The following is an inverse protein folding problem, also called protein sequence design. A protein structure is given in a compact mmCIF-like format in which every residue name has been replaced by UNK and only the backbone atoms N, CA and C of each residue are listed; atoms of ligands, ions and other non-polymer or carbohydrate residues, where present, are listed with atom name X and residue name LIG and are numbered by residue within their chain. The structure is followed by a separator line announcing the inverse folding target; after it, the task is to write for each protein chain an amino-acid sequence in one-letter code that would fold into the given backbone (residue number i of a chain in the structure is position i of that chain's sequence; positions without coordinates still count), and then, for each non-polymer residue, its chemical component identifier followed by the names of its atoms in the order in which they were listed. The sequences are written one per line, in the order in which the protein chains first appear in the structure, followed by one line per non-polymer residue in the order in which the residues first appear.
data_IF_909365445643
#
_entry.id   IF_909365445643
#
_cell.length_a   1.000
_cell.length_b   1.000
_cell.length_c   1.000
_cell.angle_alpha   90.00
_cell.angle_beta   90.00
_cell.angle_gamma   90.00
#
_symmetry.space_group_name_H-M   'P 1'
#
loop_
_entity.id
_entity.type
_entity.pdbx_description
1 polymer ?
#
# COMPACT_ATOMS: atom_id res chain seq x y z
N UNK A 1 -54.86 -18.17 45.83
CA UNK A 1 -54.48 -17.23 44.82
C UNK A 1 -54.08 -18.50 43.53
N UNK A 2 -54.64 -18.79 42.47
CA UNK A 2 -53.99 -19.10 41.39
C UNK A 2 -53.45 -18.73 40.28
N UNK A 3 -52.56 -18.03 40.72
CA UNK A 3 -51.41 -16.97 39.97
C UNK A 3 -51.17 -17.59 37.89
N UNK A 4 -51.75 -16.91 37.08
CA UNK A 4 -52.14 -17.89 35.68
C UNK A 4 -50.68 -17.86 35.53
N UNK A 5 -49.42 -18.63 35.07
CA UNK A 5 -48.59 -19.17 35.05
C UNK A 5 -48.78 -18.95 33.27
N UNK A 6 -49.78 -19.31 32.51
CA UNK A 6 -49.73 -19.29 30.94
C UNK A 6 -49.35 -17.42 30.93
N UNK A 7 -49.80 -16.50 31.44
CA UNK A 7 -49.71 -15.04 31.68
C UNK A 7 -48.20 -14.71 31.79
N UNK A 8 -47.39 -15.41 33.32
CA UNK A 8 -46.06 -15.17 33.13
C UNK A 8 -45.44 -15.39 31.98
N UNK A 9 -45.34 -16.59 31.53
CA UNK A 9 -44.96 -17.25 30.45
C UNK A 9 -45.13 -16.79 28.57
N UNK A 10 -46.24 -16.03 28.44
CA UNK A 10 -46.66 -14.67 28.09
C UNK A 10 -45.52 -13.57 27.61
N UNK A 11 -45.43 -13.31 28.98
CA UNK A 11 -44.45 -11.52 29.29
C UNK A 11 -43.59 -12.12 28.97
N UNK A 12 -42.84 -13.57 29.10
CA UNK A 12 -41.20 -13.89 29.27
C UNK A 12 -41.08 -13.85 27.90
N UNK A 13 -41.75 -14.67 27.27
CA UNK A 13 -41.70 -15.03 25.70
C UNK A 13 -41.62 -13.83 24.75
N UNK A 14 -42.45 -12.37 25.19
CA UNK A 14 -42.83 -11.50 25.02
C UNK A 14 -41.34 -10.90 25.09
N UNK A 15 -40.65 -10.55 26.10
CA UNK A 15 -39.41 -9.88 27.02
C UNK A 15 -38.34 -10.79 26.07
N UNK A 16 -38.22 -12.25 26.05
CA UNK A 16 -37.16 -12.67 25.10
C UNK A 16 -36.97 -12.68 23.44
N UNK A 17 -38.19 -11.92 23.19
CA UNK A 17 -38.33 -11.84 21.64
C UNK A 17 -38.28 -10.44 21.63
N UNK A 18 -38.45 -9.62 22.57
CA UNK A 18 -38.14 -8.15 22.09
C UNK A 18 -36.75 -8.02 22.14
N UNK A 19 -35.96 -8.49 23.27
CA UNK A 19 -34.69 -8.18 23.49
C UNK A 19 -33.43 -9.04 22.51
N UNK A 20 -34.04 -10.30 22.03
CA UNK A 20 -33.43 -10.89 20.79
C UNK A 20 -33.58 -9.71 19.50
N UNK A 21 -34.80 -9.12 19.39
CA UNK A 21 -34.97 -8.04 18.49
C UNK A 21 -34.31 -6.67 18.70
N UNK A 22 -33.97 -6.65 19.88
CA UNK A 22 -33.24 -5.47 20.29
C UNK A 22 -31.78 -5.74 20.02
N UNK A 23 -31.66 -6.87 20.28
CA UNK A 23 -29.98 -6.96 20.19
C UNK A 23 -29.63 -7.22 18.40
N UNK A 24 -30.43 -7.75 17.79
CA UNK A 24 -30.53 -7.84 16.32
C UNK A 24 -30.36 -6.88 15.83
N UNK A 25 -31.53 -5.71 15.97
CA UNK A 25 -31.52 -4.29 15.92
C UNK A 25 -30.43 -3.35 16.43
N UNK A 26 -29.37 -3.34 17.25
CA UNK A 26 -28.57 -3.14 18.32
C UNK A 26 -27.08 -3.65 17.75
N UNK A 27 -26.91 -4.93 17.23
CA UNK A 27 -25.75 -5.84 16.33
C UNK A 27 -25.44 -5.13 15.18
N UNK A 28 -26.47 -5.14 14.35
CA UNK A 28 -26.36 -4.20 13.26
C UNK A 28 -26.47 -2.78 13.48
N UNK A 29 -25.31 -2.48 13.47
CA UNK A 29 -24.87 -0.87 12.59
C UNK A 29 -25.08 -1.83 11.15
N UNK A 30 -25.49 -0.87 10.35
CA UNK A 30 -25.26 -1.36 8.77
C UNK A 30 -23.86 -1.23 9.23
N UNK A 31 -22.73 -1.58 8.52
CA UNK A 31 -21.76 -1.20 7.88
C UNK A 31 -22.09 0.08 7.22
N UNK A 32 -21.77 1.19 7.28
CA UNK A 32 -22.09 2.50 6.47
C UNK A 32 -21.37 1.60 5.21
N UNK A 33 -21.90 1.43 3.91
CA UNK A 33 -21.55 0.93 3.01
C UNK A 33 -21.08 2.63 2.70
N UNK A 34 -19.98 3.29 2.75
CA UNK A 34 -19.36 3.83 1.71
C UNK A 34 -19.39 3.56 0.53
N UNK A 35 -20.93 3.05 0.00
CA UNK A 35 -21.23 2.91 -1.34
C UNK A 35 -21.89 4.47 -1.02
N UNK A 36 -21.07 5.44 -1.57
CA UNK A 36 -21.77 6.90 -2.07
C UNK A 36 -21.61 6.67 -3.88
N UNK A 37 -22.48 5.16 -4.31
CA UNK A 37 -23.00 5.33 -5.79
C UNK A 37 -23.94 5.76 -5.54
N UNK A 38 -24.71 6.38 -4.21
CA UNK A 38 -26.10 6.67 -4.34
C UNK A 38 -26.18 8.33 -4.12
N UNK A 39 -24.72 8.45 -3.88
CA UNK A 39 -24.70 10.12 -3.14
C UNK A 39 -24.01 11.25 -4.76
N UNK A 40 -24.00 10.04 -5.48
CA UNK A 40 -23.00 10.32 -6.90
C UNK A 40 -24.46 10.79 -8.16
N UNK A 41 -25.67 10.87 -7.64
CA UNK A 41 -26.55 11.26 -8.54
C UNK A 41 -26.86 12.78 -8.28
N UNK A 42 -26.15 13.96 -8.69
CA UNK A 42 -27.07 14.89 -8.70
C UNK A 42 -25.35 15.78 -8.64
N UNK A 43 -24.21 15.51 -8.66
CA UNK A 43 -22.84 16.23 -8.45
C UNK A 43 -22.82 17.06 -10.01
N UNK A 44 -23.06 18.38 -9.40
CA UNK A 44 -22.93 19.37 -10.56
C UNK A 44 -21.22 19.72 -11.23
N UNK A 45 -21.16 19.28 -12.33
CA UNK A 45 -19.69 19.67 -13.19
C UNK A 45 -19.97 20.65 -13.81
N UNK A 46 -19.17 21.29 -13.82
CA UNK A 46 -18.70 22.80 -14.57
C UNK A 46 -18.02 22.07 -16.02
N UNK A 47 -18.48 22.32 -17.14
CA UNK A 47 -18.47 22.51 -18.62
C UNK A 47 -16.87 23.39 -18.81
N UNK A 48 -15.75 23.14 -19.20
CA UNK A 48 -14.85 23.96 -19.73
C UNK A 48 -14.55 24.11 -21.46
N UNK A 49 -14.99 22.35 -22.00
CA UNK A 49 -14.51 22.90 -23.36
C UNK A 49 -15.56 21.73 -23.95
N UNK A 50 -15.39 21.16 -24.96
CA UNK A 50 -16.22 19.97 -25.89
C UNK A 50 -16.09 18.92 -25.00
N UNK A 51 -14.72 18.33 -24.39
CA UNK A 51 -14.02 17.28 -24.23
C UNK A 51 -13.56 17.52 -22.40
N UNK A 52 -13.53 18.41 -22.22
CA UNK A 52 -13.15 18.50 -20.72
C UNK A 52 -14.64 19.28 -19.60
N UNK A 53 -14.73 18.74 -18.43
CA UNK A 53 -15.52 18.77 -17.43
C UNK A 53 -14.66 19.31 -16.22
N UNK A 54 -15.25 20.00 -15.05
CA UNK A 54 -14.30 19.81 -14.01
C UNK A 54 -15.88 18.91 -12.79
N UNK A 55 -15.26 18.29 -12.38
CA UNK A 55 -15.41 17.40 -11.21
C UNK A 55 -15.32 17.49 -10.02
N UNK A 56 -15.40 18.09 -9.04
CA UNK A 56 -15.31 17.93 -7.29
C UNK A 56 -13.64 18.50 -6.97
N UNK A 57 -13.95 19.87 -7.70
CA UNK A 57 -12.89 20.32 -8.18
C UNK A 57 -11.38 20.07 -9.01
N UNK A 58 -11.32 19.31 -9.75
CA UNK A 58 -10.85 18.23 -10.70
C UNK A 58 -11.04 18.83 -12.10
N UNK A 59 -10.29 18.54 -12.88
CA UNK A 59 -10.21 18.81 -14.53
C UNK A 59 -9.99 17.77 -15.01
N UNK A 60 -11.13 17.20 -15.94
CA UNK A 60 -10.83 15.95 -16.56
C UNK A 60 -10.94 16.38 -17.77
N UNK A 61 -9.99 15.48 -18.63
CA UNK A 61 -10.99 15.04 -20.52
C UNK A 61 -11.16 13.85 -20.13
N UNK A 62 -12.48 13.41 -21.20
CA UNK A 62 -12.94 12.57 -21.37
C UNK A 62 -12.60 12.10 -22.69
N UNK A 63 -12.04 10.45 -22.22
CA UNK A 63 -11.06 10.45 -23.57
C UNK A 63 -11.85 8.60 -23.79
N UNK A 64 -11.83 8.15 -25.34
CA UNK A 64 -12.00 7.34 -25.80
C UNK A 64 -10.65 5.95 -25.61
N UNK A 65 -10.57 4.97 -25.13
CA UNK A 65 -9.95 3.97 -25.15
C UNK A 65 -8.29 3.40 -26.16
N UNK A 66 -7.38 4.60 -25.68
CA UNK A 66 -6.13 3.81 -26.74
C UNK A 66 -4.72 3.13 -25.90
N UNK A 67 -5.29 3.29 -24.58
CA UNK A 67 -4.23 2.12 -23.61
C UNK A 67 -4.78 0.90 -23.68
N UNK A 68 -3.54 0.53 -24.08
CA UNK A 68 -3.91 -0.84 -23.52
C UNK A 68 -4.13 -1.83 -22.90
N UNK A 69 -4.32 -0.91 -21.28
CA UNK A 69 -4.36 -1.77 -20.14
C UNK A 69 -5.99 -1.16 -19.74
N UNK A 70 -6.47 -0.28 -20.64
CA UNK A 70 -8.30 0.06 -20.67
C UNK A 70 -8.98 -1.04 -21.60
N UNK A 71 -9.67 -1.58 -21.35
CA UNK A 71 -10.81 -2.40 -21.79
C UNK A 71 -10.83 -1.52 -23.43
N UNK A 72 -10.83 -2.07 -24.83
CA UNK A 72 -11.60 -1.05 -25.52
C UNK A 72 -12.87 -1.00 -26.23
N UNK A 73 -12.73 0.77 -26.30
CA UNK A 73 -14.41 0.83 -26.33
C UNK A 73 -15.25 1.27 -25.04
N UNK A 74 -14.35 1.27 -24.07
CA UNK A 74 -14.80 1.72 -22.96
C UNK A 74 -14.61 3.10 -22.69
N UNK A 75 -15.13 4.38 -21.74
CA UNK A 75 -15.41 5.53 -22.14
C UNK A 75 -14.59 5.63 -20.63
N UNK A 76 -13.59 6.74 -20.51
CA UNK A 76 -12.80 6.60 -19.18
C UNK A 76 -12.82 8.47 -18.98
N UNK A 77 -12.06 8.71 -18.03
CA UNK A 77 -11.30 10.22 -17.90
C UNK A 77 -10.16 9.76 -17.75
N UNK A 78 -9.61 11.07 -17.96
CA UNK A 78 -8.08 11.58 -17.81
C UNK A 78 -8.23 13.04 -16.79
N UNK A 79 -7.39 12.45 -15.68
CA UNK A 79 -7.19 14.16 -15.04
C UNK A 79 -6.29 14.53 -15.56
N UNK A 80 -6.32 16.06 -15.41
CA UNK A 80 -5.70 16.93 -16.28
C UNK A 80 -4.98 17.70 -15.15
N UNK A 81 -5.68 18.00 -13.53
CA UNK A 81 -5.02 18.61 -12.28
C UNK A 81 -6.43 19.05 -11.38
N UNK A 82 -6.35 19.93 -10.82
CA UNK A 82 -7.33 20.34 -10.00
C UNK A 82 -7.24 22.03 -9.86
N UNK A 83 -8.88 22.68 -10.31
CA UNK A 83 -8.99 24.13 -10.72
C UNK A 83 -8.18 24.73 -9.46
N UNK A 84 -8.85 24.46 -8.13
CA UNK A 84 -8.34 25.39 -6.77
C UNK A 84 -6.81 24.38 -6.74
N UNK A 85 -5.76 25.79 -6.67
CA UNK A 85 -4.69 25.60 -6.52
C UNK A 85 -3.65 25.46 -5.22
N UNK A 86 -4.81 25.73 -4.26
CA UNK A 86 -4.29 26.26 -2.60
C UNK A 86 -4.62 24.81 -2.21
N UNK A 87 -5.33 24.14 -2.83
CA UNK A 87 -5.44 22.79 -2.17
C UNK A 87 -4.43 21.87 -1.85
N UNK A 88 -5.16 21.24 0.03
CA UNK A 88 -3.86 20.73 0.59
C UNK A 88 -4.03 19.47 0.38
N UNK A 89 -5.28 18.49 -0.57
CA UNK A 89 -5.52 16.94 -0.44
C UNK A 89 -5.98 17.15 -1.89
N UNK A 90 -5.88 16.11 -2.48
CA UNK A 90 -6.17 15.72 -3.89
C UNK A 90 -6.61 14.36 -3.55
N UNK A 91 -8.03 13.87 -3.60
CA UNK A 91 -8.90 12.56 -3.83
C UNK A 91 -9.30 12.83 -5.34
N UNK A 92 -8.56 11.52 -6.31
CA UNK A 92 -8.81 11.01 -7.48
C UNK A 92 -9.61 10.13 -7.07
N UNK A 93 -11.18 9.84 -7.04
CA UNK A 93 -12.33 8.55 -7.47
C UNK A 93 -11.88 7.89 -8.69
N UNK A 94 -11.89 6.62 -8.34
CA UNK A 94 -11.93 5.30 -8.80
C UNK A 94 -13.40 5.43 -10.38
N UNK A 95 -13.56 6.65 -10.13
CA UNK A 95 -15.05 6.75 -11.52
C UNK A 95 -15.41 7.96 -10.79
N UNK A 96 -16.42 8.38 -12.42
CA UNK A 96 -17.37 9.47 -12.37
C UNK A 96 -18.64 9.61 -12.60
N UNK A 97 -19.64 9.82 -12.16
CA UNK A 97 -20.77 9.95 -13.40
C UNK A 97 -21.05 11.58 -14.09
N UNK A 98 -21.38 11.27 -15.64
CA UNK A 98 -21.29 12.43 -16.34
C UNK A 98 -22.66 12.45 -17.33
N UNK A 99 -23.51 13.58 -17.17
CA UNK A 99 -24.50 14.00 -18.58
C UNK A 99 -24.06 15.10 -19.60
N UNK A 100 -23.74 14.76 -19.90
CA UNK A 100 -22.79 15.83 -21.53
C UNK A 100 -22.88 15.08 -22.14
N UNK A 101 -22.62 16.42 -24.15
CA UNK A 101 -22.52 16.14 -25.36
C UNK A 101 -21.11 15.73 -25.76
N UNK A 102 -20.31 15.28 -25.86
CA UNK A 102 -19.10 14.77 -26.56
C UNK A 102 -19.05 16.17 -28.15
N UNK A 103 -18.05 15.82 -28.57
CA UNK A 103 -17.62 16.35 -29.94
C UNK A 103 -18.23 15.83 -31.09
N UNK A 104 -18.75 14.31 -31.09
CA UNK A 104 -18.85 13.19 -31.95
C UNK A 104 -20.83 13.78 -32.47
N UNK A 105 -21.49 14.66 -30.86
CA UNK A 105 -22.46 14.94 -30.85
C UNK A 105 -23.32 14.09 -29.77
N UNK A 106 -22.86 13.28 -29.68
CA UNK A 106 -23.41 11.60 -28.61
C UNK A 106 -23.20 12.03 -27.27
N UNK A 107 -24.30 11.91 -26.65
CA UNK A 107 -24.84 12.42 -25.45
C UNK A 107 -24.40 11.13 -24.31
N UNK A 108 -23.89 11.71 -23.87
CA UNK A 108 -23.51 11.00 -22.14
C UNK A 108 -25.04 11.43 -21.11
N UNK A 109 -25.72 10.48 -20.42
CA UNK A 109 -26.70 10.95 -20.02
C UNK A 109 -26.69 9.73 -18.62
N UNK A 110 -26.11 10.70 -17.45
CA UNK A 110 -25.55 9.81 -16.23
C UNK A 110 -24.47 8.56 -16.87
N UNK A 111 -23.85 8.95 -17.46
CA UNK A 111 -22.82 7.90 -17.99
C UNK A 111 -21.80 8.01 -16.70
N UNK A 112 -21.60 6.47 -16.60
CA UNK A 112 -20.26 5.94 -15.34
C UNK A 112 -18.85 6.36 -16.46
N UNK A 113 -17.61 7.04 -16.08
CA UNK A 113 -16.76 6.88 -16.79
C UNK A 113 -15.53 6.43 -15.68
N UNK A 114 -15.16 5.74 -15.65
CA UNK A 114 -13.92 5.23 -15.40
C UNK A 114 -12.99 5.99 -15.16
N UNK A 115 -11.80 6.57 -14.28
CA UNK A 115 -10.70 7.29 -13.84
C UNK A 115 -9.66 6.64 -14.28
N UNK A 116 -9.11 6.46 -15.65
CA UNK A 116 -8.15 5.54 -16.23
C UNK A 116 -7.03 6.15 -15.83
N UNK A 117 -6.80 7.25 -16.15
CA UNK A 117 -4.95 8.20 -16.42
C UNK A 117 -5.04 9.50 -15.29
N UNK A 118 -4.06 9.73 -14.43
CA UNK A 118 -3.56 10.70 -14.30
C UNK A 118 -2.55 11.30 -15.52
N UNK A 119 -3.53 12.25 -16.17
CA UNK A 119 -2.42 12.75 -17.14
C UNK A 119 -0.76 13.57 -17.19
N UNK A 120 -0.38 13.54 -18.17
CA UNK A 120 0.97 14.26 -18.13
C UNK A 120 1.03 15.27 -17.54
N UNK A 121 1.65 15.80 -16.84
CA UNK A 121 2.07 17.13 -16.02
C UNK A 121 1.18 17.85 -15.38
N UNK A 122 -0.15 16.89 -15.14
CA UNK A 122 -1.60 17.48 -14.29
C UNK A 122 -1.09 18.06 -12.88
N UNK A 123 -0.16 17.62 -12.02
CA UNK A 123 0.40 18.34 -10.88
C UNK A 123 1.88 18.88 -10.78
N UNK A 124 2.43 18.97 -12.25
CA UNK A 124 3.61 19.18 -12.29
C UNK A 124 3.89 20.86 -11.87
N UNK A 125 4.54 20.73 -11.22
CA UNK A 125 4.65 22.67 -10.37
C UNK A 125 5.98 23.73 -11.32
N UNK A 126 6.88 22.92 -12.28
CA UNK A 126 7.54 23.55 -12.63
C UNK A 126 6.96 23.51 -13.94
N UNK A 127 5.68 23.06 -14.17
CA UNK A 127 5.31 23.97 -15.53
C UNK A 127 4.11 25.39 -14.82
N UNK A 128 4.52 26.36 -15.59
CA UNK A 128 4.04 27.95 -14.96
C UNK A 128 2.19 28.04 -14.83
N UNK A 129 1.74 26.98 -15.10
CA UNK A 129 0.63 27.44 -15.09
C UNK A 129 -0.69 26.02 -13.99
N UNK A 130 0.59 25.36 -13.28
CA UNK A 130 0.13 23.81 -12.72
C UNK A 130 0.71 24.20 -11.21
N UNK A 131 1.12 25.11 -10.44
CA UNK A 131 1.92 25.27 -9.09
C UNK A 131 0.69 24.64 -8.38
N UNK A 132 0.94 23.61 -7.50
CA UNK A 132 0.08 23.39 -6.01
C UNK A 132 0.77 23.65 -4.93
N UNK A 133 1.68 24.97 -4.36
CA UNK A 133 2.27 25.17 -3.18
C UNK A 133 1.78 24.41 -1.76
N UNK A 134 0.28 24.08 -1.72
CA UNK A 134 0.29 23.85 -0.39
C UNK A 134 -0.11 22.38 -0.58
N UNK A 135 -0.15 21.39 -1.51
CA UNK A 135 -0.79 19.85 -1.82
C UNK A 135 0.75 18.96 -1.11
N UNK A 136 -0.26 18.02 0.25
CA UNK A 136 0.19 17.76 0.72
C UNK A 136 0.01 16.19 1.04
N UNK A 137 -0.96 16.01 0.39
CA UNK A 137 -1.20 14.56 0.17
C UNK A 137 -2.17 14.57 -1.18
N UNK A 138 -2.14 12.97 -1.71
CA UNK A 138 -2.72 12.65 -2.58
C UNK A 138 -3.19 11.19 -2.36
N UNK A 139 -4.42 10.64 -2.64
CA UNK A 139 -5.02 9.78 -2.96
C UNK A 139 -5.75 9.19 -4.15
N UNK A 140 -5.60 7.93 -4.64
CA UNK A 140 -6.24 8.05 -6.03
C UNK A 140 -6.75 6.76 -5.77
N UNK A 141 -8.22 6.33 -6.33
CA UNK A 141 -8.74 5.42 -6.54
C UNK A 141 -8.35 4.40 -8.10
N UNK A 142 -9.03 3.45 -8.20
CA UNK A 142 -8.72 2.97 -9.03
C UNK A 142 -7.84 2.73 -10.65
N UNK A 143 -7.01 4.15 -10.45
CA UNK A 143 -6.48 4.71 -12.10
C UNK A 143 -5.60 3.36 -12.30
N UNK A 144 -5.55 3.50 -13.37
CA UNK A 144 -4.25 2.46 -14.39
C UNK A 144 -3.16 3.01 -15.12
N UNK A 145 -2.69 4.08 -14.90
CA UNK A 145 -1.66 5.08 -15.66
C UNK A 145 -1.64 6.17 -15.05
N UNK A 146 -0.21 6.31 -14.18
CA UNK A 146 0.07 7.73 -13.77
C UNK A 146 1.49 8.55 -14.94
N UNK A 147 0.48 9.51 -15.43
CA UNK A 147 1.31 10.17 -16.88
C UNK A 147 2.47 11.06 -16.96
N UNK A 148 3.08 10.83 -17.71
CA UNK A 148 4.97 11.52 -17.21
C UNK A 148 4.95 12.50 -16.81
N UNK A 149 5.43 12.66 -15.94
CA UNK A 149 5.83 14.05 -15.03
C UNK A 149 4.42 14.39 -14.44
N UNK A 150 3.56 13.51 -14.00
CA UNK A 150 2.14 14.01 -13.31
C UNK A 150 2.03 14.27 -12.19
N UNK A 151 2.97 13.95 -11.07
CA UNK A 151 3.54 14.34 -9.38
C UNK A 151 4.99 15.17 -9.62
N UNK A 152 4.92 15.76 -10.66
CA UNK A 152 6.41 16.65 -10.50
C UNK A 152 6.94 17.54 -9.68
N UNK A 153 7.86 18.13 -8.91
CA UNK A 153 8.39 19.10 -7.81
C UNK A 153 6.96 19.65 -7.24
N UNK A 154 6.79 18.74 -6.29
CA UNK A 154 5.84 18.99 -5.47
C UNK A 154 6.19 18.80 -3.98
N UNK A 155 7.07 19.78 -3.81
CA UNK A 155 8.14 20.33 -2.42
C UNK A 155 7.10 19.63 -0.95
N UNK A 156 5.90 19.57 -0.56
CA UNK A 156 5.22 19.36 0.44
C UNK A 156 4.50 17.97 0.36
N UNK A 157 4.39 17.33 -0.46
CA UNK A 157 3.57 16.23 -1.09
C UNK A 157 4.48 15.18 0.21
N UNK A 158 3.74 14.90 1.28
CA UNK A 158 3.96 13.68 2.24
C UNK A 158 3.39 12.45 2.16
N UNK A 159 2.69 12.36 1.27
CA UNK A 159 1.75 10.63 1.49
C UNK A 159 0.93 10.84 0.46
N UNK A 160 1.18 9.61 -0.44
CA UNK A 160 0.45 9.49 -1.77
C UNK A 160 0.10 8.15 -1.70
N UNK A 161 -1.08 7.79 -1.70
CA UNK A 161 -1.65 6.63 -1.41
C UNK A 161 -2.54 6.31 -2.84
N UNK A 162 -2.41 4.68 -3.54
CA UNK A 162 -3.13 4.25 -4.37
C UNK A 162 -3.85 3.48 -4.20
N UNK A 163 -5.45 3.58 -3.47
CA UNK A 163 -5.96 2.85 -2.91
C UNK A 163 -6.95 1.23 -3.81
N UNK A 164 -6.99 0.41 -4.24
CA UNK A 164 -7.81 -0.90 -4.50
C UNK A 164 -8.81 -0.25 -4.13
N UNK A 165 -9.99 0.08 -4.47
CA UNK A 165 -11.36 0.26 -3.67
C UNK A 165 -12.12 -1.33 -3.98
N UNK A 166 -11.27 -2.46 -4.32
CA UNK A 166 -11.80 -3.87 -5.11
C UNK A 166 -12.40 -4.55 -3.92
N UNK A 167 -13.13 -4.19 -3.10
CA UNK A 167 -14.49 -5.15 -3.16
C UNK A 167 -15.81 -4.81 -3.67
N UNK A 168 -14.98 -5.40 -5.02
CA UNK A 168 -15.79 -4.75 -6.30
C UNK A 168 -16.40 -6.07 -6.87
N UNK A 169 -17.29 -6.61 -6.68
CA UNK A 169 -18.07 -8.10 -7.65
C UNK A 169 -18.12 -7.46 -8.90
N UNK A 170 -17.93 -6.33 -9.47
CA UNK A 170 -18.34 -6.14 -11.00
C UNK A 170 -17.30 -5.96 -11.36
N UNK A 171 -16.53 -6.71 -12.38
CA UNK A 171 -15.08 -6.29 -13.08
C UNK A 171 -15.15 -4.77 -13.44
N UNK A 172 -13.95 -3.93 -13.19
CA UNK A 172 -13.49 -2.99 -13.56
C UNK A 172 -13.06 -2.99 -15.23
N UNK A 173 -13.25 -2.36 -16.02
CA UNK A 173 -13.02 -2.52 -17.19
C UNK A 173 -11.23 -1.65 -17.46
N UNK A 174 -11.11 -1.14 -16.46
CA UNK A 174 -9.46 -1.12 -16.22
C UNK A 174 -9.43 -2.82 -15.80
N UNK A 175 -8.32 -2.94 -16.82
CA UNK A 175 -7.81 -4.55 -16.24
C UNK A 175 -7.16 -4.66 -15.82
N UNK A 176 -6.88 -6.09 -15.16
CA UNK A 176 -6.20 -6.33 -13.93
C UNK A 176 -4.98 -6.50 -14.15
N UNK A 177 -4.29 -5.75 -15.03
CA UNK A 177 -2.82 -5.54 -15.69
C UNK A 177 -1.74 -4.38 -14.01
N UNK A 178 -0.93 -4.66 -14.06
CA UNK A 178 -0.22 -3.55 -13.21
C UNK A 178 0.00 -2.02 -13.59
N UNK A 179 -0.19 -1.38 -12.72
CA UNK A 179 -0.37 -0.30 -12.91
C UNK A 179 1.08 0.84 -13.04
N UNK A 180 0.50 1.29 -14.39
CA UNK A 180 1.89 2.29 -14.92
C UNK A 180 2.41 3.46 -13.95
N UNK A 181 3.79 4.13 -13.91
CA UNK A 181 4.20 4.57 -13.54
C UNK A 181 4.70 5.46 -14.84
N UNK A 182 4.63 6.04 -15.52
CA UNK A 182 5.68 6.34 -17.09
C UNK A 182 6.73 7.43 -16.26
N UNK A 183 7.36 7.91 -17.18
CA UNK A 183 8.67 8.53 -16.94
C UNK A 183 8.39 9.59 -15.84
N UNK A 184 9.20 9.53 -14.28
CA UNK A 184 9.09 11.09 -13.68
C UNK A 184 7.54 11.10 -13.38
N UNK A 185 6.83 10.04 -13.55
CA UNK A 185 5.61 10.05 -13.20
C UNK A 185 4.86 10.67 -11.74
N UNK A 186 5.84 10.42 -10.56
CA UNK A 186 6.44 10.94 -9.38
C UNK A 186 7.50 11.03 -9.37
N UNK A 187 7.84 12.54 -9.10
CA UNK A 187 9.62 12.88 -9.29
C UNK A 187 9.80 14.02 -8.33
N UNK A 188 10.95 14.25 -7.92
CA UNK A 188 11.09 15.66 -7.30
C UNK A 188 10.49 16.10 -5.95
N UNK A 189 9.60 14.78 -5.73
CA UNK A 189 8.88 15.01 -4.28
C UNK A 189 9.51 14.87 -3.21
N UNK A 190 10.31 15.83 -2.78
CA UNK A 190 11.30 15.54 -1.74
C UNK A 190 11.21 15.04 -0.09
N UNK A 191 9.56 15.42 0.16
CA UNK A 191 8.98 15.26 1.63
C UNK A 191 8.25 14.09 1.48
N UNK A 192 8.24 13.26 0.32
CA UNK A 192 7.23 12.27 0.47
C UNK A 192 7.96 11.12 1.76
N UNK A 193 6.71 11.27 2.61
CA UNK A 193 7.00 10.38 4.15
C UNK A 193 6.45 8.88 3.90
N UNK A 194 5.11 8.55 2.89
CA UNK A 194 4.79 7.24 2.56
C UNK A 194 4.10 7.86 1.37
N UNK A 195 5.08 6.19 0.60
CA UNK A 195 4.46 5.60 -0.84
C UNK A 195 3.22 4.75 -0.39
N UNK A 196 2.38 4.29 -1.23
CA UNK A 196 1.26 3.15 -1.11
C UNK A 196 0.51 3.32 -2.17
N UNK A 197 0.94 1.71 -3.09
CA UNK A 197 0.24 1.46 -3.58
C UNK A 197 -0.44 -0.19 -3.18
N UNK A 198 -1.80 -0.53 -3.98
CA UNK A 198 -2.68 -1.62 -3.64
C UNK A 198 -2.47 -2.54 -4.53
N UNK A 199 -1.79 -1.94 -6.34
CA UNK A 199 -2.26 -3.04 -7.19
C UNK A 199 -0.61 -2.95 -7.33
N UNK A 200 0.29 -4.05 -8.01
CA UNK A 200 1.20 -4.71 -8.66
C UNK A 200 1.34 -3.04 -9.71
N UNK A 201 3.14 -2.80 -9.80
CA UNK A 201 3.67 -1.21 -10.43
C UNK A 201 4.63 -2.05 -11.49
N UNK A 202 4.11 -1.05 -12.41
CA UNK A 202 5.23 -1.15 -13.75
C UNK A 202 5.62 0.33 -13.59
N UNK A 203 6.93 0.43 -13.51
CA UNK A 203 7.69 1.90 -13.58
C UNK A 203 8.68 2.25 -14.62
N UNK A 204 8.97 3.05 -14.89
CA UNK A 204 9.45 3.40 -16.26
C UNK A 204 10.67 4.40 -15.26
N UNK A 205 10.24 5.45 -14.73
CA UNK A 205 11.61 6.09 -13.89
C UNK A 205 10.73 7.25 -12.63
N UNK A 206 11.04 6.49 -11.46
CA UNK A 206 11.01 7.20 -10.33
C UNK A 206 11.64 8.61 -10.00
N UNK A 207 12.57 9.00 -10.33
CA UNK A 207 13.08 10.13 -9.80
C UNK A 207 12.99 11.08 -8.73
N UNK A 208 12.79 10.11 -7.03
CA UNK A 208 13.24 9.99 -6.15
C UNK A 208 14.67 9.85 -5.29
N UNK A 209 15.41 10.36 -5.60
CA UNK A 209 16.89 10.41 -5.61
C UNK A 209 16.96 10.42 -4.06
N UNK A 210 16.41 11.56 -3.46
CA UNK A 210 16.36 12.05 -2.34
C UNK A 210 15.55 11.89 -1.26
N UNK A 211 15.09 11.54 -1.50
CA UNK A 211 13.83 11.26 0.10
C UNK A 211 14.10 9.78 1.00
N UNK A 212 14.81 10.49 2.02
CA UNK A 212 15.79 9.96 3.40
C UNK A 212 14.78 8.65 4.14
N UNK A 213 13.71 8.96 4.20
CA UNK A 213 12.71 9.20 5.18
C UNK A 213 11.30 8.33 4.91
N UNK A 214 11.41 8.13 3.50
CA UNK A 214 10.13 7.57 2.54
C UNK A 214 10.08 6.58 3.35
N UNK A 215 8.88 5.79 3.34
CA UNK A 215 8.36 4.10 3.62
C UNK A 215 7.41 4.15 2.42
N UNK A 216 7.95 2.86 1.56
CA UNK A 216 7.21 2.96 0.39
C UNK A 216 6.72 1.12 0.39
N UNK A 217 5.08 1.11 0.30
CA UNK A 217 3.99 -0.07 0.57
C UNK A 217 3.78 -0.62 -0.82
N UNK A 218 3.58 -2.00 -1.02
CA UNK A 218 3.89 -2.48 -2.59
C UNK A 218 3.54 -3.81 -2.32
N UNK A 219 1.80 -3.94 -2.81
CA UNK A 219 1.25 -5.33 -2.58
C UNK A 219 2.44 -6.78 -3.40
N UNK A 220 2.49 -6.75 -4.24
CA UNK A 220 3.57 -7.70 -5.17
C UNK A 220 4.70 -6.80 -5.61
N UNK A 221 5.94 -7.20 -6.18
CA UNK A 221 6.79 -7.19 -6.76
C UNK A 221 6.45 -7.09 -8.27
N UNK A 222 6.15 -5.74 -8.97
CA UNK A 222 5.98 -5.50 -10.64
C UNK A 222 7.35 -5.64 -10.80
N UNK A 223 7.55 -5.69 -12.10
CA UNK A 223 8.72 -5.54 -12.85
C UNK A 223 9.60 -3.99 -12.73
N UNK A 224 10.15 -3.88 -11.63
CA UNK A 224 11.22 -2.64 -10.77
C UNK A 224 12.05 -3.02 -11.93
N UNK A 225 12.49 -1.93 -12.32
CA UNK A 225 14.16 -1.53 -12.81
C UNK A 225 14.61 -0.95 -11.51
N UNK A 226 15.36 -1.51 -11.11
CA UNK A 226 16.08 -1.73 -9.61
C UNK A 226 17.29 -0.72 -9.42
N UNK A 227 17.33 -0.27 -10.70
CA UNK A 227 18.38 0.56 -11.00
C UNK A 227 18.94 1.80 -9.63
N UNK A 228 18.17 2.02 -9.32
CA UNK A 228 18.16 3.94 -8.67
C UNK A 228 17.63 3.64 -7.40
N UNK A 229 17.31 2.94 -6.73
CA UNK A 229 16.31 2.85 -5.25
C UNK A 229 17.46 2.65 -4.16
N UNK A 230 19.00 2.00 -4.10
CA UNK A 230 19.25 1.31 -3.21
C UNK A 230 20.94 1.97 -3.03
N UNK A 231 20.46 3.17 -2.05
CA UNK A 231 21.89 3.40 -1.14
C UNK A 231 20.95 3.55 0.27
N UNK A 232 21.52 2.09 0.50
CA UNK A 232 21.35 1.58 1.98
C UNK A 232 20.71 2.20 3.38
N UNK A 233 19.74 3.22 3.59
CA UNK A 233 19.18 3.34 5.05
C UNK A 233 17.69 3.85 5.06
N UNK A 234 16.99 2.98 4.48
CA UNK A 234 15.25 3.68 3.97
C UNK A 234 14.45 2.15 4.32
N UNK A 235 13.27 2.19 4.61
CA UNK A 235 12.10 1.42 5.16
C UNK A 235 11.38 0.79 3.91
N UNK A 236 11.58 -0.22 3.65
CA UNK A 236 11.08 -1.18 1.93
C UNK A 236 10.25 -2.12 2.97
N UNK A 237 8.59 -2.07 2.73
CA UNK A 237 7.77 -2.70 2.90
C UNK A 237 6.86 -3.99 1.88
N UNK A 238 7.23 -4.44 1.90
CA UNK A 238 6.54 -5.86 0.82
C UNK A 238 5.52 -6.25 1.23
N UNK A 239 4.04 -6.48 0.53
CA UNK A 239 2.72 -7.63 0.76
C UNK A 239 1.73 -6.69 1.20
N UNK A 240 1.21 -7.56 1.19
CA UNK A 240 -0.68 -7.33 1.71
C UNK A 240 -0.81 -7.07 3.12
N UNK A 241 0.14 -7.29 3.83
CA UNK A 241 -0.13 -5.96 5.40
C UNK A 241 -0.76 -5.12 5.33
N UNK A 242 -1.97 -4.95 6.23
CA UNK A 242 -2.30 -3.67 6.12
C UNK A 242 -1.79 -2.57 6.97
N UNK A 243 -2.03 -1.11 6.82
CA UNK A 243 -1.22 0.11 7.64
C UNK A 243 -1.05 -0.48 8.99
N UNK A 244 -1.83 -0.72 10.02
CA UNK A 244 -1.41 -1.36 10.83
C UNK A 244 -0.62 -2.32 11.57
N UNK A 245 -0.58 -2.97 10.11
CA UNK A 245 0.14 -4.64 10.48
C UNK A 245 1.55 -3.99 10.13
N UNK A 246 2.30 -3.05 9.36
CA UNK A 246 3.52 -2.35 9.63
C UNK A 246 3.99 -1.60 10.20
N UNK A 247 5.37 -1.81 10.82
CA UNK A 247 5.83 -1.06 11.85
C UNK A 247 7.49 -0.80 11.79
N UNK A 248 7.77 -0.59 12.59
CA UNK A 248 9.42 -0.11 12.36
C UNK A 248 9.69 0.08 13.82
N UNK A 249 10.98 -0.70 14.50
CA UNK A 249 11.76 -0.43 15.62
C UNK A 249 12.69 0.70 15.43
N UNK A 250 13.92 0.43 16.71
CA UNK A 250 15.10 1.24 16.82
C UNK A 250 15.61 0.77 15.46
N UNK A 251 15.39 -0.22 15.15
CA UNK A 251 16.51 -1.00 14.52
C UNK A 251 16.00 -2.23 13.28
N UNK A 252 14.49 -2.47 13.04
CA UNK A 252 14.33 -2.74 11.65
C UNK A 252 12.87 -2.38 11.25
N UNK A 253 12.21 -2.38 10.00
CA UNK A 253 11.17 -2.16 9.34
C UNK A 253 10.28 -3.64 9.24
N UNK A 254 9.22 -4.04 9.29
CA UNK A 254 9.04 -4.81 9.71
C UNK A 254 7.23 -5.28 9.33
N UNK A 255 6.56 -6.40 8.78
CA UNK A 255 5.14 -6.56 8.13
C UNK A 255 4.50 -7.30 9.22
N UNK A 256 3.20 -7.80 10.07
CA UNK A 256 2.57 -8.50 10.96
C UNK A 256 1.36 -9.02 10.00
N UNK A 257 2.06 -10.57 9.68
CA UNK A 257 1.39 -11.40 8.68
C UNK A 257 0.78 -13.01 9.44
N UNK A 258 -0.07 -13.24 9.46
CA UNK A 258 -0.79 -14.75 9.99
C UNK A 258 -0.63 -14.63 11.69
N UNK A 259 -0.45 -13.16 12.88
CA UNK A 259 -0.12 -13.25 13.47
C UNK A 259 1.78 -13.45 13.72
N UNK A 260 2.49 -13.34 13.17
CA UNK A 260 3.90 -12.95 13.35
C UNK A 260 4.60 -12.06 12.82
N UNK A 261 5.68 -11.93 12.77
CA UNK A 261 6.39 -10.53 12.33
C UNK A 261 7.12 -10.73 11.55
N UNK A 262 7.58 -10.33 10.38
CA UNK A 262 8.72 -10.67 9.25
C UNK A 262 8.86 -9.32 9.14
N UNK A 263 10.19 -9.49 9.05
CA UNK A 263 11.53 -8.00 8.89
C UNK A 263 11.50 -7.94 7.40
N UNK A 264 11.52 -7.03 6.86
CA UNK A 264 11.37 -6.46 5.46
C UNK A 264 12.76 -5.39 5.24
N UNK A 265 13.48 -5.61 6.28
CA UNK A 265 14.74 -4.61 6.37
C UNK A 265 14.97 -4.30 7.69
N UNK A 266 15.92 -3.65 7.12
CA UNK A 266 16.60 -2.85 8.77
C UNK A 266 17.23 -0.95 8.54
N UNK A 267 17.69 -0.49 9.43
CA UNK A 267 18.41 0.85 9.44
C UNK A 267 19.63 0.62 9.97
N UNK A 268 20.43 1.44 9.05
CA UNK A 268 21.84 1.51 10.07
C UNK A 268 22.48 1.51 10.94
N UNK A 269 21.55 1.60 12.23
CA UNK A 269 21.82 1.96 13.69
C UNK A 269 21.59 0.13 13.78
N UNK A 270 20.69 -0.94 13.66
CA UNK A 270 21.01 -2.40 13.37
C UNK A 270 22.24 -3.07 12.99
N UNK A 271 22.99 -2.13 11.96
CA UNK A 271 24.48 -2.84 11.57
C UNK A 271 25.81 -2.17 12.95
N UNK A 272 25.77 -3.16 13.58
CA UNK A 272 26.79 -3.27 14.58
C UNK A 272 27.66 -3.13 14.31
N UNK A 273 28.85 -3.01 13.64
CA UNK A 273 30.13 -3.80 13.17
C UNK A 273 29.83 -4.32 12.18
N UNK A 274 28.99 -4.14 11.14
CA UNK A 274 28.70 -5.13 10.04
C UNK A 274 28.19 -6.71 10.33
N UNK A 275 27.45 -6.47 11.70
CA UNK A 275 26.71 -7.15 12.10
C UNK A 275 25.00 -7.01 12.88
N UNK A 276 24.37 -8.22 11.77
CA UNK A 276 22.77 -8.02 12.36
C UNK A 276 22.28 -9.27 12.90
N UNK A 277 21.36 -8.85 14.24
CA UNK A 277 21.39 -9.63 14.91
C UNK A 277 19.79 -9.78 14.96
N UNK A 278 18.43 -10.77 14.12
CA UNK A 278 17.56 -10.88 13.75
C UNK A 278 16.76 -11.27 15.03
N UNK A 279 16.00 -10.56 15.87
CA UNK A 279 15.16 -10.49 16.98
C UNK A 279 14.27 -12.01 17.16
N UNK A 280 14.18 -12.34 18.19
CA UNK A 280 12.94 -13.40 18.30
C UNK A 280 11.83 -12.92 18.19
N UNK A 281 11.33 -11.81 19.15
CA UNK A 281 9.73 -11.27 18.70
C UNK A 281 10.38 -9.63 18.64
N UNK A 282 9.20 -8.85 17.50
CA UNK A 282 8.86 -7.89 17.53
C UNK A 282 7.70 -7.16 18.73
N UNK A 283 8.09 -6.19 19.27
CA UNK A 283 6.59 -4.81 19.48
C UNK A 283 5.80 -4.14 19.02
N UNK A 284 4.91 -4.55 18.43
CA UNK A 284 3.74 -3.40 17.50
C UNK A 284 3.34 -2.49 18.49
N UNK A 285 2.95 -1.32 18.30
CA UNK A 285 1.84 -0.69 18.84
C UNK A 285 1.02 0.27 17.79
N UNK A 286 -0.17 -0.01 18.06
CA UNK A 286 -1.08 0.58 17.30
C UNK A 286 -1.90 1.55 18.52
N UNK A 287 -1.85 2.92 18.22
CA UNK A 287 -2.41 3.66 19.26
C UNK A 287 -1.78 3.61 20.37
N UNK A 288 -2.45 3.11 21.09
CA UNK A 288 -2.20 2.87 22.34
C UNK A 288 -1.99 1.33 22.57
N UNK A 289 -2.55 0.31 22.14
CA UNK A 289 -2.02 -1.28 22.07
C UNK A 289 -1.13 -1.44 21.80
N UNK A 290 -0.34 -2.31 22.24
CA UNK A 290 0.71 -2.83 22.29
C UNK A 290 0.84 -4.25 22.23
N UNK A 291 1.55 -5.08 20.93
CA UNK A 291 1.02 -6.42 20.83
C UNK A 291 2.72 -7.19 20.58
N UNK A 292 2.68 -8.16 21.09
CA UNK A 292 4.33 -8.61 20.36
C UNK A 292 4.48 -10.20 19.40
N UNK A 293 4.97 -9.75 18.50
CA UNK A 293 4.66 -10.97 17.67
C UNK A 293 6.03 -11.57 17.49
N UNK A 294 5.98 -12.65 17.18
CA UNK A 294 6.91 -13.72 17.30
C UNK A 294 7.89 -13.52 15.59
N UNK A 295 9.14 -13.20 15.41
CA UNK A 295 9.94 -12.79 14.52
C UNK A 295 9.99 -14.35 13.54
N UNK A 296 9.40 -14.78 12.64
CA UNK A 296 9.41 -16.33 11.76
C UNK A 296 9.68 -15.94 10.37
N UNK A 297 9.93 -14.93 9.83
CA UNK A 297 10.44 -14.55 8.74
C UNK A 297 11.17 -13.39 8.34
N UNK A 298 11.76 -13.41 8.05
CA UNK A 298 12.60 -12.38 6.77
C UNK A 298 12.25 -12.63 5.50
N UNK A 299 11.96 -10.90 4.91
CA UNK A 299 10.96 -11.05 3.29
C UNK A 299 11.85 -11.32 2.48
N UNK A 300 11.50 -11.35 1.44
CA UNK A 300 11.91 -12.00 0.17
C UNK A 300 12.78 -10.16 -0.10
N UNK A 301 13.94 -10.31 -0.28
CA UNK A 301 14.94 -9.16 -0.65
C UNK A 301 15.17 -8.15 0.56
N UNK A 302 14.46 -8.36 1.38
CA UNK A 302 14.76 -7.99 2.76
C UNK A 302 16.10 -7.15 2.44
N UNK A 303 17.12 -7.32 2.56
CA UNK A 303 18.54 -6.77 2.38
C UNK A 303 19.02 -7.23 1.18
N UNK A 304 18.40 -7.34 -0.17
CA UNK A 304 19.20 -6.93 -1.12
C UNK A 304 20.26 -6.49 -1.39
N UNK A 305 21.53 -6.32 -2.12
CA UNK A 305 22.08 -5.08 -2.45
C UNK A 305 22.89 -4.58 -1.08
N UNK A 306 22.19 -5.32 -0.08
CA UNK A 306 22.65 -4.55 1.53
C UNK A 306 24.64 -4.71 1.49
N UNK A 307 25.48 -4.26 1.00
CA UNK A 307 27.06 -4.20 1.05
C UNK A 307 27.36 -4.37 2.92
N UNK A 308 27.16 -3.87 3.30
CA UNK A 308 27.11 -3.22 4.83
C UNK A 308 26.74 -4.33 6.10
N UNK A 309 26.02 -5.36 5.95
CA UNK A 309 25.98 -6.19 6.66
C UNK A 309 26.63 -7.29 6.23
N UNK A 310 27.53 -7.84 6.71
CA UNK A 310 28.71 -9.07 7.19
C UNK A 310 28.25 -10.17 7.92
N UNK A 311 27.84 -9.97 9.06
CA UNK A 311 27.25 -10.84 9.74
C UNK A 311 26.05 -11.25 10.29
N UNK A 312 25.17 -12.15 9.87
CA UNK A 312 24.04 -12.47 10.32
C UNK A 312 23.98 -13.21 11.29
N UNK A 313 23.04 -12.87 12.51
CA UNK A 313 23.27 -13.87 13.50
C UNK A 313 21.73 -14.07 14.07
N UNK A 314 20.90 -15.18 15.09
CA UNK A 314 19.50 -14.72 15.68
C UNK A 314 19.63 -14.21 16.90
N UNK A 315 18.77 -13.51 17.56
CA UNK A 315 17.91 -14.00 19.01
C UNK A 315 17.97 -14.70 19.48
N UNK A 316 18.38 -15.26 20.59
CA UNK A 316 17.49 -16.09 21.93
C UNK A 316 17.89 -15.46 23.06
N UNK A 317 17.04 -16.34 24.14
CA UNK A 317 17.10 -15.74 25.53
C UNK A 317 15.67 -14.90 26.14
N UNK A 318 16.10 -14.88 27.39
CA UNK A 318 14.77 -14.47 28.18
C UNK A 318 13.22 -15.22 27.80
N UNK A 319 13.39 -16.43 27.92
CA UNK A 319 12.31 -17.39 28.18
C UNK A 319 12.04 -18.37 26.81
N UNK A 320 13.31 -18.21 26.27
CA UNK A 320 13.40 -19.56 25.32
C UNK A 320 15.37 -19.90 25.07
N UNK A 321 15.25 -21.14 24.72
CA UNK A 321 16.98 -21.23 23.81
C UNK A 321 16.87 -21.06 22.71
N UNK A 322 15.41 -20.86 21.80
CA UNK A 322 15.17 -21.04 20.20
C UNK A 322 14.60 -19.89 20.10
N UNK A 323 15.54 -19.49 18.61
CA UNK A 323 14.72 -18.19 17.72
C UNK A 323 13.46 -18.57 17.57
N UNK A 324 12.37 -18.03 17.10
CA UNK A 324 11.38 -18.06 16.19
C UNK A 324 11.51 -18.34 14.76
N UNK A 325 12.32 -17.78 14.24
CA UNK A 325 12.68 -17.79 12.82
C UNK A 325 12.64 -19.07 11.84
N UNK A 326 11.48 -19.04 11.13
CA UNK A 326 11.00 -20.31 10.44
C UNK A 326 11.02 -20.27 8.69
N UNK A 327 11.72 -18.87 8.08
CA UNK A 327 12.08 -18.55 6.53
C UNK A 327 12.68 -17.72 6.39
N UNK A 328 13.84 -17.67 5.45
CA UNK A 328 14.52 -16.95 5.03
C UNK A 328 13.79 -16.61 3.31
N UNK A 329 12.93 -16.06 3.39
CA UNK A 329 12.55 -16.04 1.24
C UNK A 329 14.01 -15.55 0.56
N UNK A 330 13.54 -16.05 -1.04
CA UNK A 330 14.23 -15.73 -1.57
C UNK A 330 14.62 -13.97 -2.46
N UNK A 331 15.96 -14.52 -2.25
CA UNK A 331 16.96 -12.97 -2.77
C UNK A 331 16.97 -12.01 -1.44
N UNK A 332 16.29 -13.00 -0.20
CA UNK A 332 16.80 -11.78 0.81
C UNK A 332 17.99 -11.32 0.68
N UNK A 333 18.90 -11.74 0.62
CA UNK A 333 20.35 -10.84 0.51
C UNK A 333 21.00 -11.27 -0.59
N UNK A 334 19.97 -10.82 -1.86
CA UNK A 334 21.23 -11.03 -3.04
C UNK A 334 22.00 -10.08 -3.03
N UNK A 335 23.23 -10.43 -3.79
CA UNK A 335 24.02 -9.29 -4.33
C UNK A 335 24.42 -8.35 -3.06
N UNK A 336 24.32 -8.83 -1.76
CA UNK A 336 24.60 -8.49 -0.54
C UNK A 336 26.20 -8.12 -0.32
N UNK A 337 26.89 -8.11 0.94
CA UNK A 337 28.12 -8.05 1.72
C UNK A 337 28.16 -9.22 2.49
N UNK A 338 27.18 -9.87 2.99
CA UNK A 338 27.23 -10.84 3.98
C UNK A 338 28.25 -11.88 3.30
N UNK A 339 29.29 -12.20 4.56
CA UNK A 339 30.94 -12.93 4.73
C UNK A 339 30.08 -14.01 5.67
N UNK A 340 29.35 -13.98 6.60
CA UNK A 340 28.88 -15.24 7.80
C UNK A 340 27.58 -15.21 8.21
N UNK A 341 26.96 -16.51 8.03
CA UNK A 341 25.86 -16.78 8.80
C UNK A 341 26.13 -17.46 9.95
N UNK A 342 25.49 -17.35 11.62
CA UNK A 342 25.90 -17.78 12.53
C UNK A 342 24.70 -18.39 13.57
N UNK A 343 24.06 -19.09 13.31
CA UNK A 343 22.67 -19.38 13.70
C UNK A 343 22.38 -20.55 14.54
N UNK A 344 23.08 -20.12 15.81
CA UNK A 344 22.87 -20.76 17.17
C UNK A 344 21.15 -20.41 17.74
N UNK A 345 20.76 -21.46 18.45
CA UNK A 345 19.62 -21.28 19.24
C UNK A 345 18.23 -21.92 17.84
N UNK A 346 18.97 -22.75 16.99
CA UNK A 346 17.44 -23.05 16.19
C UNK A 346 16.81 -24.44 16.50
N UNK A 347 15.45 -24.29 16.52
CA UNK A 347 14.66 -24.88 17.16
C UNK A 347 14.67 -26.34 16.28
N UNK A 348 15.18 -27.93 17.07
CA UNK A 348 15.14 -28.98 16.74
C UNK A 348 13.59 -29.42 16.28
N UNK A 349 12.59 -28.78 16.41
CA UNK A 349 11.32 -29.57 16.07
C UNK A 349 11.16 -28.64 14.65
N UNK A 350 11.41 -27.78 14.51
CA UNK A 350 11.46 -26.32 13.10
C UNK A 350 12.29 -26.54 11.95
N UNK A 351 11.95 -26.42 11.04
CA UNK A 351 12.98 -26.90 9.67
C UNK A 351 12.85 -25.15 9.44
N UNK A 352 14.35 -24.51 9.36
CA UNK A 352 14.45 -23.40 8.65
C UNK A 352 14.63 -23.70 7.19
N UNK A 353 13.96 -23.09 6.72
CA UNK A 353 13.42 -23.04 5.17
C UNK A 353 14.13 -21.74 4.19
N UNK A 354 14.78 -21.95 3.23
CA UNK A 354 15.39 -20.85 2.52
C UNK A 354 14.74 -20.91 1.22
N UNK A 355 14.37 -19.44 0.52
CA UNK A 355 13.73 -19.44 -0.64
C UNK A 355 14.85 -19.66 -1.96
N UNK A 356 14.38 -19.23 -2.70
CA UNK A 356 15.25 -19.03 -4.22
C UNK A 356 16.13 -18.18 -4.11
N UNK A 357 17.52 -18.40 -4.72
CA UNK A 357 18.73 -17.42 -4.19
C UNK A 357 18.55 -16.56 -2.93
N UNK A 358 18.15 -17.20 -1.51
CA UNK A 358 18.01 -16.22 -0.12
C UNK A 358 19.25 -15.66 -0.13
N UNK A 359 20.56 -16.19 -0.60
CA UNK A 359 21.70 -15.61 -0.19
C UNK A 359 22.60 -15.89 -1.62
N UNK A 360 21.99 -15.35 -2.86
CA UNK A 360 22.44 -15.68 -4.23
C UNK A 360 23.74 -14.40 -3.85
N UNK A 361 25.10 -14.42 -4.91
CA UNK A 361 25.80 -13.90 -4.69
C UNK A 361 26.92 -12.78 -3.66
N UNK A 362 26.31 -13.91 -2.10
CA UNK A 362 27.15 -13.32 -1.57
C UNK A 362 28.73 -13.57 -1.32
N UNK A 363 29.51 -12.69 -0.65
CA UNK A 363 30.43 -13.25 -0.88
C UNK A 363 31.12 -13.88 0.64
N UNK A 364 30.12 -15.09 0.66
CA UNK A 364 30.20 -16.14 1.80
C UNK A 364 31.88 -16.52 1.80
N UNK A 365 31.91 -16.88 3.39
CA UNK A 365 33.10 -17.40 4.22
C UNK A 365 32.41 -18.45 4.76
N UNK A 366 31.53 -18.19 6.15
CA UNK A 366 31.14 -19.08 6.53
C UNK A 366 29.45 -19.67 6.78
N UNK A 367 29.11 -20.21 6.90
CA UNK A 367 27.84 -20.56 7.43
C UNK A 367 27.26 -22.06 8.83
N UNK A 368 27.15 -21.65 9.93
CA UNK A 368 27.40 -22.20 10.73
C UNK A 368 25.54 -22.62 11.28
N UNK A 369 25.46 -23.65 11.00
CA UNK A 369 23.89 -23.33 11.63
C UNK A 369 23.76 -24.66 12.98
N UNK A 370 23.22 -24.55 14.12
CA UNK A 370 22.96 -25.11 15.68
C UNK A 370 21.59 -25.15 15.85
N UNK A 371 21.06 -26.29 15.81
CA UNK A 371 20.12 -26.78 17.25
C UNK A 371 20.84 -26.82 18.31
N UNK A 372 20.04 -25.89 19.12
CA UNK A 372 20.47 -25.05 20.97
C UNK A 372 21.20 -24.71 20.79
N UNK A 373 21.55 -24.36 22.43
CA UNK A 373 22.71 -23.48 22.72
C UNK A 373 23.84 -24.76 22.97
#
# INVERSE_FOLDING_TARGET
MKFKAKNLFKVLLFLVVAVTAIISLSIIKPIEKDNNSSDLQGAVYTRLTTNEIIYDNLRYAIDSGYDTRITQGVKYATVLGAVDKTVTEIVIPSSIYVTTTLNNGEILNNALLYVGKVGDNAFNTEVSNNAYPNLVAVQLGNVAVIGVSAFRNISRLTTFVHKDTSVITTRSPIMNNDMLIENQGISKCNNISMLRFYRAIDIADFGLRDNSSMILYLPTLGSFGFASFFNCGKGFYYGYASFEDCGQTNDYYYSIIDGAARINGCKPTAIIAGKITIPRTITHVVGTTSTTYPVTNIGQNAFAQNTAVKSLALQYGEGSDYSNLKVINGRAFVYGGLESVNFTGLNPDTSLAFGDAAFGYCPFVTVDLRTGL
#
